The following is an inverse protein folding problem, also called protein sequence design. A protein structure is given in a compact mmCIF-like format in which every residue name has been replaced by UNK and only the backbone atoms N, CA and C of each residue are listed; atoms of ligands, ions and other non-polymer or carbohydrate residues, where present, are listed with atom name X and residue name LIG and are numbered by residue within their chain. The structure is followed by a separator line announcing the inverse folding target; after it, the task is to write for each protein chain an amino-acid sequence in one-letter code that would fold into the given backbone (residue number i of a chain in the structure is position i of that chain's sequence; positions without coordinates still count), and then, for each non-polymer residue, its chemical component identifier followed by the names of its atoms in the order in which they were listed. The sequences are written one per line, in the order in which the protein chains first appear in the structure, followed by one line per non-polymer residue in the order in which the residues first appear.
data_IF_255925786362
#
_entry.id   IF_255925786362
#
_cell.length_a   1.000
_cell.length_b   1.000
_cell.length_c   1.000
_cell.angle_alpha   90.00
_cell.angle_beta   90.00
_cell.angle_gamma   90.00
#
_symmetry.space_group_name_H-M   'P 1'
#
loop_
_entity.id
_entity.type
_entity.pdbx_description
1 polymer ?
#
# COMPACT_ATOMS: atom_id res chain seq x y z
N UNK A 1 -10.89 -4.92 -11.93
CA UNK A 1 -10.18 -5.86 -10.93
C UNK A 1 -10.55 -6.66 -10.89
N UNK A 2 -9.83 -7.34 -9.65
CA UNK A 2 -10.82 -8.86 -9.25
C UNK A 2 -12.10 -8.49 -8.48
N UNK A 3 -12.29 -7.63 -8.13
CA UNK A 3 -13.56 -7.05 -7.51
C UNK A 3 -14.64 -7.25 -8.71
N UNK A 4 -14.66 -7.34 -10.27
CA UNK A 4 -15.60 -7.60 -11.07
C UNK A 4 -16.11 -8.87 -11.89
N UNK A 5 -15.34 -10.05 -10.81
CA UNK A 5 -15.21 -11.11 -11.44
C UNK A 5 -16.48 -11.91 -12.04
N UNK A 6 -17.52 -11.79 -11.37
CA UNK A 6 -18.86 -11.88 -11.89
C UNK A 6 -19.36 -11.84 -12.72
N UNK A 7 -19.65 -10.04 -13.15
CA UNK A 7 -19.17 -9.13 -14.70
C UNK A 7 -18.71 -10.22 -15.90
N UNK A 8 -17.24 -10.22 -15.20
CA UNK A 8 -16.07 -11.00 -16.24
C UNK A 8 -16.64 -12.37 -16.20
N UNK A 9 -17.14 -13.34 -15.91
CA UNK A 9 -17.53 -14.54 -15.88
C UNK A 9 -18.72 -14.56 -16.86
N UNK A 10 -19.56 -14.08 -16.19
CA UNK A 10 -20.28 -13.39 -17.29
C UNK A 10 -20.63 -13.22 -18.66
N UNK A 11 -19.44 -12.42 -18.85
CA UNK A 11 -19.57 -11.79 -20.22
C UNK A 11 -18.41 -13.02 -21.02
N UNK A 12 -18.51 -14.19 -20.45
CA UNK A 12 -17.78 -14.72 -21.26
C UNK A 12 -18.55 -16.33 -21.14
N UNK A 13 -19.93 -16.27 -20.90
CA UNK A 13 -20.84 -17.28 -20.39
C UNK A 13 -20.57 -18.10 -19.41
N UNK A 14 -19.79 -17.73 -18.56
CA UNK A 14 -19.55 -19.15 -17.29
C UNK A 14 -20.44 -18.35 -15.81
N UNK A 15 -21.13 -18.96 -15.91
CA UNK A 15 -22.50 -18.83 -14.38
C UNK A 15 -21.86 -19.72 -12.58
N UNK A 16 -21.38 -20.54 -13.22
CA UNK A 16 -20.19 -21.49 -11.98
C UNK A 16 -18.66 -21.93 -12.09
N UNK A 17 -18.00 -22.01 -10.82
CA UNK A 17 -16.84 -22.38 -11.14
C UNK A 17 -16.79 -23.40 -9.99
N UNK A 18 -15.68 -24.16 -10.01
CA UNK A 18 -15.34 -25.01 -8.69
C UNK A 18 -14.55 -24.66 -7.73
N UNK A 19 -14.24 -23.40 -8.20
CA UNK A 19 -12.87 -23.09 -6.82
C UNK A 19 -12.58 -21.90 -7.13
N UNK A 20 -12.42 -20.65 -6.35
CA UNK A 20 -11.94 -19.42 -6.63
C UNK A 20 -10.55 -19.83 -6.14
N UNK A 21 -9.34 -19.24 -6.54
CA UNK A 21 -7.79 -18.46 -5.70
C UNK A 21 -7.62 -17.55 -5.87
N UNK A 22 -7.59 -16.10 -4.89
CA UNK A 22 -6.78 -14.70 -4.84
C UNK A 22 -5.88 -14.80 -4.31
N UNK A 23 -4.70 -14.74 -5.28
CA UNK A 23 -2.99 -14.34 -4.55
C UNK A 23 -3.50 -13.01 -4.52
N UNK A 24 -3.40 -12.47 -2.61
CA UNK A 24 -3.41 -11.07 -2.37
C UNK A 24 -2.17 -10.77 -2.35
N UNK A 25 -1.70 -9.29 -2.60
CA UNK A 25 -0.47 -8.67 -2.38
C UNK A 25 0.09 -8.19 -3.62
N UNK A 26 1.36 -7.77 -3.44
CA UNK A 26 2.01 -7.93 -4.40
C UNK A 26 2.93 -8.48 -5.11
N UNK A 27 3.09 -8.89 -6.75
CA UNK A 27 3.75 -9.96 -7.26
C UNK A 27 5.50 -9.19 -6.80
N UNK A 28 6.19 -10.51 -6.72
CA UNK A 28 8.03 -9.84 -7.04
C UNK A 28 8.09 -9.25 -8.27
N UNK A 29 7.76 -9.03 -9.52
CA UNK A 29 8.13 -8.08 -10.53
C UNK A 29 7.95 -6.13 -9.59
N UNK A 30 6.81 -6.40 -8.90
CA UNK A 30 6.61 -5.02 -8.50
C UNK A 30 7.41 -4.35 -7.13
N UNK A 31 7.88 -5.64 -6.63
CA UNK A 31 9.08 -5.40 -5.67
C UNK A 31 10.28 -5.26 -6.54
N UNK A 32 10.87 -5.82 -7.51
CA UNK A 32 11.81 -6.07 -8.17
C UNK A 32 12.34 -5.06 -8.97
N UNK A 33 11.05 -3.69 -9.32
CA UNK A 33 11.27 -2.74 -10.20
C UNK A 33 11.46 -1.41 -9.23
N UNK A 34 12.26 -1.18 -9.32
CA UNK A 34 12.90 0.37 -8.08
C UNK A 34 11.48 1.69 -8.54
N UNK A 35 11.09 1.57 -10.16
CA UNK A 35 10.91 2.63 -10.91
C UNK A 35 9.09 2.23 -9.64
N UNK A 36 8.66 1.86 -9.98
CA UNK A 36 7.55 1.47 -9.16
C UNK A 36 7.09 1.90 -8.00
N UNK A 37 8.48 1.86 -7.00
CA UNK A 37 8.11 2.89 -5.89
C UNK A 37 7.45 2.04 -4.79
N UNK A 38 7.44 0.50 -4.85
CA UNK A 38 7.18 -0.38 -3.99
C UNK A 38 7.98 -0.94 -2.81
N UNK A 39 9.37 -0.21 -3.02
CA UNK A 39 10.12 -0.91 -1.97
C UNK A 39 11.44 0.58 -2.08
N UNK A 40 11.73 0.22 -0.50
CA UNK A 40 12.75 0.91 -0.32
C UNK A 40 13.98 0.86 -0.40
N UNK A 41 14.43 -0.50 -0.71
CA UNK A 41 15.43 -1.33 -0.77
C UNK A 41 15.96 -0.87 -1.99
N UNK A 42 15.49 -0.80 -2.96
CA UNK A 42 15.92 -0.10 -4.10
C UNK A 42 15.47 1.53 -4.23
N UNK A 43 16.16 2.35 -4.30
CA UNK A 43 15.67 4.05 -4.40
C UNK A 43 14.81 4.27 -5.61
N UNK A 44 13.51 4.45 -5.49
CA UNK A 44 12.72 5.07 -7.00
C UNK A 44 11.89 5.81 -6.20
N UNK A 45 11.06 6.29 -7.17
CA UNK A 45 9.78 7.66 -7.52
C UNK A 45 9.44 6.81 -5.75
N UNK A 46 8.27 7.88 -5.63
CA UNK A 46 7.30 7.61 -4.37
C UNK A 46 6.11 7.53 -5.12
N UNK A 47 5.74 6.10 -5.94
CA UNK A 47 4.37 6.48 -6.72
C UNK A 47 3.64 5.18 -5.70
N UNK A 48 4.09 3.92 -5.94
CA UNK A 48 3.34 2.90 -5.02
C UNK A 48 2.04 2.22 -5.69
N UNK A 49 1.54 2.78 -7.24
CA UNK A 49 0.47 3.01 -7.42
C UNK A 49 0.53 1.01 -8.35
N UNK A 50 -0.58 0.71 -8.50
CA UNK A 50 -0.56 -0.95 -9.34
C UNK A 50 -1.08 -0.14 -10.49
N UNK A 51 -2.07 0.70 -10.58
CA UNK A 51 -2.43 1.40 -11.64
C UNK A 51 -1.91 2.68 -12.06
N UNK A 52 -0.65 2.72 -12.83
CA UNK A 52 -0.27 4.00 -13.40
C UNK A 52 -1.32 5.12 -14.19
N UNK A 53 -2.59 4.55 -14.36
CA UNK A 53 -3.34 5.45 -15.04
C UNK A 53 -4.69 6.05 -14.44
N UNK A 54 -4.63 6.21 -13.27
CA UNK A 54 -5.53 6.43 -12.11
C UNK A 54 -4.92 6.99 -10.76
N UNK A 55 -5.78 7.78 -10.52
CA UNK A 55 -5.03 8.27 -8.98
C UNK A 55 -3.88 8.78 -8.36
N UNK A 56 -3.80 9.63 -7.51
CA UNK A 56 -2.64 10.62 -6.88
C UNK A 56 -1.33 9.38 -6.82
N UNK A 57 -0.24 9.58 -6.96
CA UNK A 57 0.88 8.91 -6.74
C UNK A 57 1.37 8.88 -4.94
N UNK A 58 1.75 8.08 -4.36
CA UNK A 58 2.28 8.01 -3.05
C UNK A 58 2.73 9.28 -2.30
N UNK A 59 3.26 9.84 -3.36
CA UNK A 59 4.01 11.33 -2.65
C UNK A 59 3.22 12.28 -2.95
N UNK A 60 2.08 12.46 -4.12
CA UNK A 60 0.90 13.20 -3.89
C UNK A 60 0.28 13.59 -2.37
N UNK A 61 -0.41 12.04 -2.45
CA UNK A 61 -1.36 11.68 -1.44
C UNK A 61 -0.98 12.01 -0.09
N UNK A 62 0.22 11.86 0.39
CA UNK A 62 1.23 12.01 1.23
C UNK A 62 1.06 13.34 1.77
N UNK A 63 0.92 14.58 0.89
CA UNK A 63 0.97 15.53 0.67
C UNK A 63 -0.58 16.04 1.78
N UNK A 64 -1.50 15.19 0.84
CA UNK A 64 -2.76 16.33 0.79
C UNK A 64 -3.50 14.91 1.99
N UNK A 65 -3.07 13.85 2.44
CA UNK A 65 -3.68 13.15 3.71
C UNK A 65 -3.50 14.24 4.91
N UNK A 66 -4.65 13.96 5.82
CA UNK A 66 -4.33 14.47 7.18
C UNK A 66 -3.54 13.91 8.06
N UNK A 67 -2.97 14.01 8.95
CA UNK A 67 -2.02 13.41 9.84
C UNK A 67 -2.55 12.68 10.71
N UNK A 68 -3.87 12.54 11.15
CA UNK A 68 -4.78 11.62 12.15
C UNK A 68 -5.12 10.29 11.17
N UNK A 69 -5.62 11.08 9.65
CA UNK A 69 -6.25 10.10 9.25
C UNK A 69 -4.96 8.99 8.91
N UNK A 70 -3.98 9.54 8.06
CA UNK A 70 -2.14 8.64 7.97
C UNK A 70 -2.15 8.11 8.97
N UNK A 71 -2.07 8.60 10.46
CA UNK A 71 -2.01 7.73 11.48
C UNK A 71 -3.09 6.53 11.84
N UNK A 72 -3.97 6.43 11.56
CA UNK A 72 -5.24 5.69 11.44
C UNK A 72 -4.95 4.32 10.28
N UNK A 73 -4.24 4.97 9.04
CA UNK A 73 -3.72 4.45 8.13
C UNK A 73 -2.81 2.88 8.48
N UNK A 74 -1.70 3.67 8.84
CA UNK A 74 -0.47 2.95 9.39
C UNK A 74 -0.61 1.94 10.86
N UNK A 75 -1.22 2.76 11.70
CA UNK A 75 -2.02 1.36 12.77
C UNK A 75 -2.57 0.71 11.99
N UNK A 76 -3.77 0.67 11.25
CA UNK A 76 -4.45 -0.25 10.99
C UNK A 76 -4.28 -1.65 10.10
N UNK A 77 -3.26 -0.76 8.95
CA UNK A 77 -3.00 -1.61 7.90
C UNK A 77 -1.41 -1.57 7.77
N UNK A 78 -0.73 -1.47 8.71
CA UNK A 78 0.39 -1.52 8.84
C UNK A 78 1.00 -2.43 10.65
N UNK A 79 -0.30 -2.47 10.88
CA UNK A 79 0.06 -3.09 12.59
C UNK A 79 0.93 -2.20 13.19
N UNK A 80 1.26 -1.03 12.99
CA UNK A 80 2.45 -0.42 13.45
C UNK A 80 1.70 0.85 15.12
N UNK A 81 2.36 0.20 16.32
CA UNK A 81 2.43 0.49 17.42
C UNK A 81 2.42 2.34 17.35
N UNK A 82 3.25 2.52 17.03
CA UNK A 82 4.53 3.88 16.39
C UNK A 82 3.53 4.56 15.56
N UNK A 83 2.59 4.31 15.33
CA UNK A 83 2.04 4.90 13.84
C UNK A 83 1.33 6.70 13.86
N UNK A 84 0.97 7.23 15.51
CA UNK A 84 0.68 8.82 15.37
C UNK A 84 2.04 9.61 15.06
N UNK A 85 3.34 8.71 15.65
CA UNK A 85 4.85 9.28 16.08
C UNK A 85 5.19 9.59 14.72
N UNK A 86 5.48 8.00 13.36
CA UNK A 86 5.27 8.08 12.38
C UNK A 86 4.91 9.05 11.03
N UNK A 87 3.44 9.22 11.23
CA UNK A 87 2.88 10.13 10.83
C UNK A 87 3.27 11.30 11.29
N UNK A 88 2.72 12.04 12.63
CA UNK A 88 3.73 13.17 12.57
C UNK A 88 4.80 14.08 11.96
N UNK A 89 6.04 12.93 11.76
CA UNK A 89 7.36 12.75 11.16
C UNK A 89 6.94 12.58 9.82
N UNK A 90 6.33 12.05 9.02
CA UNK A 90 5.85 12.37 7.61
C UNK A 90 5.34 13.52 7.14
N UNK A 91 4.66 14.04 8.03
CA UNK A 91 4.05 15.23 7.77
C UNK A 91 4.83 16.50 7.90
N UNK A 92 5.68 16.18 8.85
CA UNK A 92 6.52 17.77 9.03
C UNK A 92 7.60 17.56 8.30
N UNK A 93 8.11 16.44 7.96
CA UNK A 93 9.10 16.01 6.74
C UNK A 93 9.01 16.80 4.92
N UNK A 94 7.72 16.81 5.13
CA UNK A 94 6.23 18.01 3.82
C UNK A 94 6.60 16.93 2.49
N UNK A 95 7.00 17.44 1.50
CA UNK A 95 7.41 16.59 0.00
C UNK A 95 8.64 15.81 0.01
N UNK A 96 8.29 14.93 -0.34
CA UNK A 96 9.16 13.49 -0.60
C UNK A 96 8.47 12.92 -1.65
N UNK A 97 10.12 12.62 -2.64
CA UNK A 97 9.77 12.39 -4.59
C UNK A 97 10.09 10.77 -5.06
N UNK A 98 10.86 10.93 -3.60
CA UNK A 98 11.58 8.96 -3.70
C UNK A 98 11.06 8.20 -2.13
N UNK A 99 11.12 6.74 -2.75
CA UNK A 99 11.39 6.39 -1.25
C UNK A 99 12.18 5.98 -0.41
N UNK A 100 13.36 6.13 -0.50
CA UNK A 100 14.38 6.16 0.32
C UNK A 100 14.39 7.15 1.47
N UNK A 101 13.77 8.45 1.48
CA UNK A 101 13.22 9.83 1.68
C UNK A 101 12.41 9.51 2.41
N UNK A 102 11.18 8.55 2.14
CA UNK A 102 10.18 7.92 3.16
C UNK A 102 10.84 7.56 4.36
N UNK A 103 11.52 6.60 3.61
CA UNK A 103 12.34 5.32 4.74
C UNK A 103 12.91 5.84 5.66
N UNK A 104 13.74 6.99 5.36
CA UNK A 104 14.45 7.53 6.48
C UNK A 104 13.32 8.21 7.18
N UNK A 105 12.75 8.92 6.99
CA UNK A 105 11.81 9.66 7.74
C UNK A 105 11.24 9.06 9.04
N UNK A 106 10.82 7.70 8.38
CA UNK A 106 10.05 6.55 9.63
C UNK A 106 11.11 5.84 9.83
N UNK A 107 12.17 5.46 9.37
CA UNK A 107 12.89 5.28 10.49
C UNK A 107 13.99 5.80 11.35
N UNK A 108 13.64 7.57 11.35
CA UNK A 108 14.61 8.31 12.59
C UNK A 108 13.07 8.43 13.59
N UNK A 109 12.17 8.56 12.79
CA UNK A 109 10.76 8.64 13.80
C UNK A 109 10.43 7.01 14.71
N UNK A 110 11.02 5.94 14.21
CA UNK A 110 11.08 4.46 15.20
C UNK A 110 11.86 4.80 16.25
N UNK A 111 11.22 4.43 17.45
CA UNK A 111 11.84 4.22 18.64
C UNK A 111 12.93 3.16 18.77
N UNK A 112 12.12 1.91 18.31
CA UNK A 112 13.00 0.32 18.79
C UNK A 112 12.71 -0.18 17.07
N UNK A 113 14.04 -0.80 16.83
CA UNK A 113 13.96 -1.39 15.84
C UNK A 113 13.54 -3.12 15.87
N UNK A 114 13.33 -3.65 15.59
CA UNK A 114 13.21 -5.08 15.22
C UNK A 114 14.32 -6.08 14.38
N UNK A 115 14.71 -6.71 15.33
CA UNK A 115 16.55 -7.57 14.46
C UNK A 115 16.04 -7.82 13.10
N UNK A 116 15.24 -8.53 12.94
CA UNK A 116 15.08 -9.02 11.41
C UNK A 116 13.92 -7.94 10.41
N UNK A 117 13.50 -6.63 10.73
CA UNK A 117 12.80 -6.10 10.26
C UNK A 117 12.98 -4.26 9.84
N UNK A 118 13.05 -4.25 8.75
CA UNK A 118 13.21 -2.82 8.49
C UNK A 118 12.29 -1.89 9.00
N UNK A 119 12.15 -0.88 10.01
CA UNK A 119 11.18 -0.02 10.75
C UNK A 119 10.11 0.32 9.73
N UNK A 120 10.46 0.97 8.27
CA UNK A 120 9.87 1.15 7.13
C UNK A 120 9.04 0.46 6.45
N UNK A 121 8.93 -0.90 6.70
CA UNK A 121 8.24 -2.16 5.66
C UNK A 121 6.78 -2.17 6.30
N UNK A 122 6.41 -1.79 7.53
CA UNK A 122 4.95 -1.54 8.08
C UNK A 122 4.31 -0.36 7.59
N UNK A 123 4.84 0.61 7.78
CA UNK A 123 4.65 1.80 6.88
C UNK A 123 4.34 1.50 5.29
N UNK A 124 5.09 1.29 4.78
CA UNK A 124 4.83 1.02 3.18
C UNK A 124 3.90 0.18 2.81
N UNK A 125 3.84 -1.00 3.51
CA UNK A 125 2.73 -1.84 3.53
C UNK A 125 1.72 -1.45 3.64
N UNK A 126 1.57 -0.10 5.00
CA UNK A 126 -0.30 0.60 5.06
C UNK A 126 -0.05 1.30 4.26
N UNK A 127 0.81 2.16 3.26
CA UNK A 127 0.46 3.40 2.53
C UNK A 127 0.14 2.12 1.27
N UNK A 128 0.97 1.37 0.50
CA UNK A 128 0.47 0.59 -0.33
C UNK A 128 -0.92 0.43 -0.36
N UNK A 129 -1.41 -0.58 0.69
CA UNK A 129 -2.55 -0.94 0.63
C UNK A 129 -3.73 0.23 0.71
N UNK A 130 -3.36 1.38 1.05
CA UNK A 130 -4.58 2.51 1.44
C UNK A 130 -4.43 3.24 -0.10
N UNK A 131 -3.59 3.44 -0.81
CA UNK A 131 -3.28 3.61 -2.60
C UNK A 131 -4.03 2.74 -3.16
N UNK A 132 -3.99 1.61 -2.90
CA UNK A 132 -4.46 0.98 -4.01
C UNK A 132 -5.69 0.14 -3.73
N UNK A 133 -6.40 0.92 -2.92
CA UNK A 133 -7.77 0.60 -2.22
C UNK A 133 -7.84 -1.19 -1.98
N UNK A 134 -6.76 -1.89 -1.21
CA UNK A 134 -6.85 -3.44 -1.91
C UNK A 134 -7.68 -4.25 -1.07
N UNK A 135 -8.23 -3.30 0.02
CA UNK A 135 -8.89 -3.98 1.21
C UNK A 135 -10.46 -3.47 0.80
N UNK A 136 -10.87 -2.74 -0.24
CA UNK A 136 -11.99 -2.33 -0.57
C UNK A 136 -12.64 -3.24 -1.36
N UNK A 137 -11.53 -3.67 -2.41
CA UNK A 137 -11.54 -4.54 -3.09
C UNK A 137 -11.44 -5.47 -2.99
N UNK A 138 -11.35 -6.01 -1.76
CA UNK A 138 -11.04 -7.44 -1.40
C UNK A 138 -12.82 -7.59 -0.29
N UNK A 139 -13.27 -6.57 0.23
CA UNK A 139 -14.56 -6.37 0.64
C UNK A 139 -15.80 -6.88 -0.57
N UNK A 140 -15.46 -6.77 -1.63
CA UNK A 140 -16.21 -6.14 -3.05
C UNK A 140 -16.37 -7.45 -4.16
N UNK A 141 -15.30 -8.15 -3.15
CA UNK A 141 -14.84 -9.54 -3.93
C UNK A 141 -15.23 -10.59 -3.37
N UNK A 142 -15.45 -10.72 -1.69
CA UNK A 142 -15.99 -12.37 -1.19
C UNK A 142 -16.92 -12.54 -1.74
N UNK A 143 -18.13 -11.56 -1.44
CA UNK A 143 -19.46 -11.88 -1.64
C UNK A 143 -19.63 -12.04 -2.84
N UNK A 144 -18.73 -11.92 -3.88
CA UNK A 144 -18.82 -12.61 -5.48
C UNK A 144 -18.61 -14.19 -5.44
N UNK A 145 -17.63 -14.09 -4.86
CA UNK A 145 -16.89 -15.59 -4.69
C UNK A 145 -16.97 -16.63 -3.69
N UNK A 146 -18.28 -16.33 -3.54
CA UNK A 146 -18.62 -17.81 -1.95
C UNK A 146 -20.67 -17.97 -2.87
#
# INVERSE_FOLDING_TARGET
SFADIQAELANIGITEVDGIMADLGVSSPQLDQAERGFSFMQNGPLDMRMDNSQGPTAAQWLLEIEEEKLANIIYQYGEERYSRRIAKAIKLAGEMTTTAQLAEVVKTAHPKWEKHKHPATRTFQAIRIAINKELDDIESFLPQAV
#
